data_IF_313441760023
#
_entry.id   IF_313441760023
#
_cell.length_a   1.000
_cell.length_b   1.000
_cell.length_c   1.000
_cell.angle_alpha   90.00
_cell.angle_beta   90.00
_cell.angle_gamma   90.00
#
_symmetry.space_group_name_H-M   'P 1'
#
loop_
_entity.id
_entity.type
_entity.pdbx_description
1 polymer ?
#
# COMPACT_ATOMS: atom_id res chain seq x y z
N UNK A 1 2.44 -28.03 8.63
CA UNK A 1 0.62 -27.30 8.39
C UNK A 1 0.44 -27.50 6.63
N UNK A 2 -0.84 -28.06 6.49
CA UNK A 2 -1.29 -28.75 5.12
C UNK A 2 -0.55 -27.14 4.15
N UNK A 3 -0.44 -27.36 2.99
CA UNK A 3 -0.50 -26.68 2.13
C UNK A 3 -2.42 -25.89 2.03
N UNK A 4 -3.05 -26.83 2.14
CA UNK A 4 -4.14 -26.43 1.84
C UNK A 4 -4.80 -25.49 2.85
N UNK A 5 -4.54 -25.57 4.47
CA UNK A 5 -4.64 -25.25 5.36
C UNK A 5 -4.09 -23.75 5.50
N UNK A 6 -2.81 -23.72 4.68
CA UNK A 6 -2.01 -22.60 4.71
C UNK A 6 -2.89 -21.13 3.28
N UNK A 7 -3.18 -21.93 2.67
CA UNK A 7 -3.71 -21.16 1.87
C UNK A 7 -5.23 -20.25 2.54
N UNK A 8 -5.98 -21.34 2.91
CA UNK A 8 -7.08 -20.80 3.81
C UNK A 8 -7.23 -19.75 4.87
N UNK A 9 -5.83 -20.16 5.81
CA UNK A 9 -5.11 -19.03 6.68
C UNK A 9 -5.29 -17.99 6.26
N UNK A 10 -4.45 -18.03 5.25
CA UNK A 10 -4.06 -16.25 4.20
C UNK A 10 -5.29 -16.03 3.69
N UNK A 11 -6.46 -16.69 3.21
CA UNK A 11 -7.55 -16.14 2.82
C UNK A 11 -8.42 -15.29 4.40
N UNK A 12 -8.54 -15.90 5.59
CA UNK A 12 -9.10 -15.62 6.38
C UNK A 12 -8.05 -14.30 7.10
N UNK A 13 -6.79 -14.37 6.83
CA UNK A 13 -6.26 -13.10 8.13
C UNK A 13 -6.13 -12.28 6.68
N UNK A 14 -5.90 -12.43 5.80
CA UNK A 14 -5.77 -11.26 4.55
C UNK A 14 -6.42 -10.34 3.96
N UNK A 15 -7.74 -11.81 3.95
CA UNK A 15 -8.73 -11.51 2.54
C UNK A 15 -10.30 -11.22 3.75
N UNK A 16 -9.74 -11.39 4.92
CA UNK A 16 -11.25 -11.54 5.73
C UNK A 16 -12.31 -12.44 5.34
N UNK A 17 -11.89 -13.15 4.34
CA UNK A 17 -13.17 -14.10 2.86
C UNK A 17 -13.70 -15.32 4.18
N UNK A 18 -15.30 -15.62 4.11
CA UNK A 18 -15.48 -16.65 5.09
C UNK A 18 -14.86 -17.58 4.10
N UNK A 19 -15.42 -19.21 4.93
CA UNK A 19 -14.54 -20.45 4.34
C UNK A 19 -14.87 -20.74 3.10
N UNK A 20 -16.27 -20.83 3.09
CA UNK A 20 -17.54 -21.28 1.40
C UNK A 20 -16.96 -20.42 0.49
N UNK A 21 -16.53 -19.05 0.37
CA UNK A 21 -16.19 -18.16 -0.30
C UNK A 21 -14.43 -18.69 -0.58
N UNK A 22 -13.76 -18.40 -0.02
CA UNK A 22 -12.61 -19.13 -0.04
C UNK A 22 -12.36 -20.14 -0.76
N UNK A 23 -13.51 -21.26 -1.10
CA UNK A 23 -13.32 -22.43 -1.34
C UNK A 23 -14.13 -22.15 -3.03
N UNK A 24 -14.80 -21.50 -3.25
CA UNK A 24 -15.22 -21.36 -4.53
C UNK A 24 -14.01 -20.52 -5.35
N UNK A 25 -13.62 -19.45 -4.51
CA UNK A 25 -12.37 -18.89 -4.84
C UNK A 25 -11.38 -19.41 -5.74
N UNK A 26 -10.91 -20.40 -4.85
CA UNK A 26 -9.95 -21.35 -4.99
C UNK A 26 -10.42 -22.46 -6.38
N UNK A 27 -11.22 -22.88 -6.08
CA UNK A 27 -12.20 -23.63 -7.27
C UNK A 27 -11.39 -22.97 -8.55
N UNK A 28 -12.35 -22.19 -8.64
CA UNK A 28 -12.50 -20.77 -9.61
C UNK A 28 -11.16 -20.64 -10.57
N UNK A 29 -10.34 -20.71 -9.32
CA UNK A 29 -8.57 -20.27 -9.70
C UNK A 29 -8.55 -21.75 -10.53
N UNK A 30 -8.31 -22.92 -9.80
CA UNK A 30 -7.92 -24.14 -10.23
C UNK A 30 -8.74 -24.06 -11.86
N UNK A 31 -10.22 -23.83 -12.22
CA UNK A 31 -10.55 -24.00 -13.21
C UNK A 31 -9.66 -22.73 -14.17
N UNK A 32 -9.40 -21.93 -14.21
CA UNK A 32 -8.24 -20.74 -14.62
C UNK A 32 -7.01 -21.69 -15.00
N UNK A 33 -6.87 -21.69 -14.56
CA UNK A 33 -5.05 -22.29 -14.16
C UNK A 33 -5.34 -23.69 -13.86
N UNK A 34 -5.07 -24.53 -14.29
CA UNK A 34 -5.41 -26.17 -14.41
C UNK A 34 -4.38 -27.02 -14.20
N UNK A 35 -3.01 -26.35 -14.49
CA UNK A 35 -1.12 -26.51 -14.04
C UNK A 35 -0.45 -26.44 -12.59
N UNK A 36 -1.92 -25.28 -12.24
CA UNK A 36 -1.50 -25.02 -10.61
C UNK A 36 -1.96 -26.11 -9.60
N UNK A 37 -1.34 -25.94 -8.29
CA UNK A 37 -1.57 -26.63 -7.00
C UNK A 37 -1.38 -26.00 -5.85
N UNK A 38 -1.82 -26.32 -5.03
CA UNK A 38 -1.80 -25.90 -3.82
C UNK A 38 -0.48 -25.52 -3.34
N UNK A 39 0.10 -25.78 -3.86
CA UNK A 39 1.55 -25.16 -3.91
C UNK A 39 1.92 -24.24 -4.16
N UNK A 40 1.91 -24.11 -6.00
CA UNK A 40 2.16 -23.08 -6.61
C UNK A 40 1.03 -21.48 -5.66
N UNK A 41 -0.26 -21.72 -5.51
CA UNK A 41 -0.99 -21.16 -5.36
C UNK A 41 -0.58 -20.29 -3.89
N UNK A 42 0.12 -21.27 -3.12
CA UNK A 42 0.54 -20.67 -1.53
C UNK A 42 1.56 -19.77 -1.82
N UNK A 43 2.22 -20.33 -2.94
CA UNK A 43 3.90 -19.15 -3.44
C UNK A 43 3.29 -18.08 -3.78
N UNK A 44 2.61 -17.89 -4.41
CA UNK A 44 1.79 -17.03 -5.54
C UNK A 44 1.27 -15.80 -4.06
N UNK A 45 -0.06 -16.90 -3.73
CA UNK A 45 -0.09 -15.68 -2.37
C UNK A 45 0.92 -15.14 -1.05
N UNK A 46 2.18 -15.97 -1.10
CA UNK A 46 3.25 -15.84 -0.08
C UNK A 46 3.83 -14.20 -0.62
N UNK A 47 3.76 -14.67 -1.92
CA UNK A 47 4.86 -13.63 -3.01
C UNK A 47 4.03 -12.56 -3.17
N UNK A 48 3.27 -12.00 -3.02
CA UNK A 48 1.91 -10.99 -3.10
C UNK A 48 1.88 -10.91 -4.79
N UNK A 49 2.05 -11.89 -5.51
CA UNK A 49 2.29 -11.84 -6.98
C UNK A 49 0.52 -12.25 -7.10
N UNK A 50 -0.49 -12.45 -6.66
CA UNK A 50 -1.99 -12.66 -6.62
C UNK A 50 -2.77 -11.49 -5.58
N UNK A 51 -3.72 -11.23 -5.81
CA UNK A 51 -4.86 -10.37 -4.97
C UNK A 51 -6.14 -10.96 -5.12
N UNK A 52 -6.70 -10.56 -4.14
CA UNK A 52 -8.22 -10.49 -4.59
C UNK A 52 -8.91 -9.06 -5.29
N UNK A 53 -10.01 -9.43 -6.09
CA UNK A 53 -9.76 -8.19 -6.73
C UNK A 53 -11.80 -8.89 -7.21
N UNK A 54 -12.83 -7.96 -6.68
CA UNK A 54 -14.05 -8.03 -7.00
C UNK A 54 -14.35 -9.81 -6.64
N UNK A 55 -13.58 -10.40 -5.66
CA UNK A 55 -14.03 -11.88 -5.26
C UNK A 55 -13.40 -12.92 -6.28
N UNK A 56 -12.51 -12.81 -6.72
CA UNK A 56 -11.91 -13.13 -7.89
C UNK A 56 -10.71 -13.05 -7.31
N UNK A 57 -9.50 -14.03 -7.81
CA UNK A 57 -7.90 -13.94 -7.74
C UNK A 57 -7.64 -13.42 -8.90
N UNK A 58 -6.75 -12.69 -8.93
CA UNK A 58 -5.91 -12.25 -10.00
C UNK A 58 -4.98 -11.88 -9.55
N UNK A 59 -3.78 -11.83 -10.74
CA UNK A 59 -2.21 -11.70 -10.83
C UNK A 59 -2.10 -10.48 -10.60
N UNK A 60 -1.32 -9.69 -9.75
CA UNK A 60 -0.72 -8.67 -10.22
C UNK A 60 0.16 -8.51 -10.59
N UNK A 61 -0.32 -8.30 -12.36
CA UNK A 61 0.74 -7.58 -13.02
C UNK A 61 1.71 -6.29 -12.49
N UNK A 62 2.86 -6.96 -12.22
CA UNK A 62 3.97 -6.24 -12.03
C UNK A 62 4.24 -5.31 -13.51
N UNK A 63 3.46 -4.69 -13.90
CA UNK A 63 3.62 -3.14 -14.87
C UNK A 63 4.53 -2.16 -13.66
N UNK A 64 5.85 -2.87 -14.26
CA UNK A 64 7.08 -1.93 -13.58
C UNK A 64 6.59 -0.21 -13.74
N UNK A 65 6.08 -0.10 -12.22
CA UNK A 65 5.96 1.21 -12.43
C UNK A 65 7.36 1.23 -11.29
N UNK A 66 8.58 1.46 -12.26
CA UNK A 66 9.43 2.21 -11.71
C UNK A 66 9.24 3.33 -11.02
N UNK A 67 8.20 3.91 -9.92
CA UNK A 67 7.85 4.89 -9.69
C UNK A 67 7.20 4.73 -8.11
N UNK A 68 8.02 5.28 -7.34
CA UNK A 68 7.60 5.59 -5.88
C UNK A 68 8.03 4.38 -4.70
N UNK A 69 9.66 4.15 -4.25
CA UNK A 69 9.21 3.87 -3.09
C UNK A 69 10.18 5.40 -2.33
N UNK A 70 9.14 6.66 -2.73
CA UNK A 70 9.33 7.17 -1.83
C UNK A 70 9.56 6.32 -0.02
N UNK A 71 10.47 6.66 1.00
CA UNK A 71 10.10 6.09 1.92
C UNK A 71 9.18 6.83 2.76
N UNK A 72 8.48 6.08 3.35
CA UNK A 72 7.15 6.93 4.06
C UNK A 72 7.45 7.52 5.25
N UNK A 73 8.02 8.69 5.04
CA UNK A 73 8.49 9.41 6.60
C UNK A 73 7.45 9.56 7.80
N UNK A 74 7.39 8.56 8.61
CA UNK A 74 6.75 8.78 9.71
C UNK A 74 6.85 9.98 10.31
N UNK A 75 5.91 10.90 9.84
CA UNK A 75 5.32 12.00 10.68
C UNK A 75 5.14 12.05 12.09
N UNK A 76 6.10 12.22 12.88
CA UNK A 76 5.58 12.08 14.31
C UNK A 76 6.04 14.12 14.54
N UNK A 77 5.30 14.49 14.45
CA UNK A 77 5.21 15.92 15.27
C UNK A 77 5.58 17.07 14.66
N UNK A 78 6.08 17.08 12.88
CA UNK A 78 6.45 18.56 12.81
C UNK A 78 5.43 18.66 11.29
N UNK A 79 4.93 19.73 11.13
CA UNK A 79 3.52 20.05 9.84
C UNK A 79 4.56 20.70 8.68
N UNK A 80 4.78 20.73 7.75
CA UNK A 80 5.85 21.85 6.79
C UNK A 80 4.90 21.91 5.93
N UNK A 81 4.14 22.70 5.51
CA UNK A 81 3.49 23.00 3.58
C UNK A 81 4.21 23.47 2.95
N UNK A 82 4.08 21.91 1.92
CA UNK A 82 4.22 22.09 0.21
C UNK A 82 3.20 22.33 -0.79
N UNK A 83 3.28 23.70 -0.59
CA UNK A 83 2.49 23.89 -1.62
C UNK A 83 3.57 24.62 -3.02
N UNK A 84 3.84 24.17 -3.92
CA UNK A 84 4.21 24.83 -5.09
C UNK A 84 3.34 25.68 -5.92
N UNK A 85 3.24 26.71 -5.58
CA UNK A 85 2.79 27.77 -6.53
C UNK A 85 4.15 28.91 -7.01
N UNK A 86 4.76 29.05 -8.35
CA UNK A 86 4.75 30.01 -9.52
C UNK A 86 5.37 31.42 -8.69
N UNK A 87 6.75 31.46 -8.99
CA UNK A 87 7.48 32.96 -8.55
C UNK A 87 6.28 34.36 -8.88
N UNK A 88 6.59 34.56 -7.82
CA UNK A 88 6.57 36.43 -7.55
C UNK A 88 8.22 36.41 -6.57
N UNK A 89 8.40 37.94 -6.96
CA UNK A 89 9.60 38.58 -6.30
C UNK A 89 8.96 38.94 -5.35
N UNK A 90 9.43 38.55 -3.98
CA UNK A 90 8.57 38.81 -2.58
C UNK A 90 10.03 39.71 -1.89
N UNK A 91 9.63 41.47 -2.04
CA UNK A 91 10.56 42.35 -1.59
C UNK A 91 11.12 41.68 0.17
N UNK A 92 12.17 41.32 -0.10
CA UNK A 92 12.82 40.96 1.21
C UNK A 92 12.91 42.00 2.18
N UNK A 93 11.60 41.99 3.33
CA UNK A 93 11.13 42.46 4.40
C UNK A 93 11.76 42.42 5.67
N UNK A 94 12.55 42.98 6.55
CA UNK A 94 13.38 42.38 7.64
C UNK A 94 12.39 42.04 8.87
N UNK A 95 12.54 40.76 8.93
CA UNK A 95 11.82 39.93 9.75
C UNK A 95 12.13 39.98 11.53
N UNK A 96 10.63 41.25 11.93
CA UNK A 96 10.51 41.64 13.21
C UNK A 96 10.28 40.34 13.98
N UNK A 97 11.31 40.21 15.28
CA UNK A 97 11.01 39.75 15.93
C UNK A 97 9.97 40.30 17.11
N UNK A 98 9.33 39.81 17.94
CA UNK A 98 8.37 40.17 18.95
C UNK A 98 8.79 39.14 20.36
N UNK A 99 9.53 39.88 21.56
CA UNK A 99 9.75 39.11 23.40
C UNK A 99 9.17 40.17 23.86
N UNK A 100 8.06 39.38 24.38
CA UNK A 100 7.85 40.51 25.57
C UNK A 100 7.24 41.56 25.59
N UNK A 101 6.05 41.87 24.00
CA UNK A 101 5.29 43.15 23.77
C UNK A 101 6.29 44.01 23.25
N UNK A 102 7.84 43.92 23.25
CA UNK A 102 8.55 45.29 22.34
C UNK A 102 9.26 44.05 21.10
N UNK A 103 9.11 45.21 19.72
CA UNK A 103 9.22 44.77 18.66
C UNK A 103 11.03 44.75 18.30
N UNK A 104 11.89 43.86 17.61
CA UNK A 104 13.39 44.08 17.57
C UNK A 104 13.13 43.81 15.56
N UNK A 105 14.23 44.04 15.08
CA UNK A 105 14.76 44.25 13.66
C UNK A 105 15.62 43.57 13.38
N UNK A 106 15.77 42.09 13.24
CA UNK A 106 16.94 41.80 12.61
C UNK A 106 17.90 41.97 11.23
#
# INVERSE_FOLDING_TARGET
MNNQQAVFCIFLMRFNLQPLEAIKIVTQWFEEHPSDNWGTLKSLLKEDKITLISGKLKEVSQQNSSEYSEPVKKYRGVELPGVNFEATPITQTPKKLRYRGQEYTL
#
